data_IF_338091278973
#
_entry.id   IF_338091278973
#
_cell.length_a   1.000
_cell.length_b   1.000
_cell.length_c   1.000
_cell.angle_alpha   90.00
_cell.angle_beta   90.00
_cell.angle_gamma   90.00
#
_symmetry.space_group_name_H-M   'P 1'
#
loop_
_entity.id
_entity.type
_entity.pdbx_description
1 polymer ?
#
# COMPACT_ATOMS: atom_id res chain seq x y z
N UNK A 1 10.36 -21.48 -14.11
CA UNK A 1 10.89 -19.96 -13.68
C UNK A 1 10.32 -19.34 -12.58
N UNK A 2 11.16 -18.89 -11.72
CA UNK A 2 10.23 -18.27 -10.44
C UNK A 2 9.32 -16.74 -11.23
N UNK A 3 8.01 -16.45 -10.61
CA UNK A 3 7.34 -15.31 -11.07
C UNK A 3 8.20 -14.08 -10.44
N UNK A 4 7.57 -12.64 -10.90
CA UNK A 4 8.37 -11.49 -10.16
C UNK A 4 7.83 -11.80 -8.69
N UNK A 5 6.44 -12.24 -8.32
CA UNK A 5 5.96 -12.29 -7.00
C UNK A 5 6.82 -13.36 -5.90
N UNK A 6 6.72 -14.61 -7.09
CA UNK A 6 7.88 -15.75 -6.22
C UNK A 6 9.17 -15.42 -5.74
N UNK A 7 10.01 -14.29 -6.54
CA UNK A 7 11.50 -13.58 -6.26
C UNK A 7 11.17 -12.80 -4.76
N UNK A 8 9.75 -11.82 -5.29
CA UNK A 8 9.96 -10.83 -3.89
C UNK A 8 9.62 -11.47 -2.83
N UNK A 9 8.53 -12.86 -2.71
CA UNK A 9 8.45 -13.60 -1.69
C UNK A 9 9.75 -14.06 -0.82
N UNK A 10 10.21 -14.90 -1.93
CA UNK A 10 11.77 -15.46 -1.57
C UNK A 10 13.05 -14.98 -0.78
N UNK A 11 12.72 -13.44 -1.28
CA UNK A 11 13.98 -12.54 -0.87
C UNK A 11 13.68 -11.78 0.35
N UNK A 12 12.25 -12.18 0.87
CA UNK A 12 11.93 -11.25 2.27
C UNK A 12 11.39 -12.30 3.46
N UNK A 13 11.21 -13.48 2.60
CA UNK A 13 10.58 -14.65 3.86
C UNK A 13 11.94 -14.79 5.05
N UNK A 14 11.19 -14.95 5.99
CA UNK A 14 11.98 -15.34 7.50
C UNK A 14 11.83 -16.81 7.42
N UNK A 15 10.58 -16.92 8.12
CA UNK A 15 9.78 -18.30 8.41
C UNK A 15 8.82 -18.94 8.14
N UNK A 16 9.03 -20.19 7.31
CA UNK A 16 7.58 -21.05 6.85
C UNK A 16 7.08 -22.04 8.35
N UNK A 17 5.63 -21.80 8.18
CA UNK A 17 5.24 -22.65 9.10
C UNK A 17 4.52 -23.66 8.22
N UNK A 18 3.92 -24.85 9.54
CA UNK A 18 2.92 -26.02 8.73
C UNK A 18 2.13 -25.57 8.52
N UNK A 19 1.27 -25.10 8.39
CA UNK A 19 -0.29 -24.14 8.26
C UNK A 19 -0.03 -23.20 6.64
N UNK A 20 1.00 -23.73 6.02
CA UNK A 20 0.86 -22.78 4.68
C UNK A 20 1.25 -21.37 4.97
N UNK A 21 1.45 -21.00 6.24
CA UNK A 21 1.59 -19.64 6.45
C UNK A 21 3.05 -19.19 6.71
N UNK A 22 3.49 -17.78 6.25
CA UNK A 22 4.83 -17.76 6.55
C UNK A 22 4.90 -16.34 7.29
N UNK A 23 6.09 -16.62 7.98
CA UNK A 23 6.62 -15.04 7.99
C UNK A 23 7.59 -14.64 7.44
N UNK A 24 6.97 -12.69 6.60
CA UNK A 24 7.47 -12.28 5.57
C UNK A 24 8.26 -11.03 6.91
N UNK A 25 9.51 -10.35 6.06
CA UNK A 25 9.80 -9.30 6.31
C UNK A 25 9.33 -8.04 5.40
N UNK A 26 9.13 -6.93 6.38
CA UNK A 26 8.42 -5.52 5.70
C UNK A 26 9.15 -4.62 5.59
N UNK A 27 9.70 -4.14 4.52
CA UNK A 27 10.66 -3.01 4.65
C UNK A 27 10.30 -1.56 4.42
N UNK A 28 9.30 -1.48 4.27
CA UNK A 28 8.16 -0.46 4.45
C UNK A 28 7.02 -0.39 5.24
N UNK A 29 6.10 0.25 5.99
CA UNK A 29 5.18 0.33 6.90
C UNK A 29 4.36 1.67 6.69
N UNK A 30 3.44 1.83 6.12
CA UNK A 30 2.69 3.13 5.36
C UNK A 30 1.11 3.18 6.76
N UNK A 31 1.30 4.02 7.82
CA UNK A 31 0.34 4.77 8.32
C UNK A 31 -0.44 5.74 8.09
N UNK A 32 -2.00 5.33 8.80
CA UNK A 32 -2.56 6.62 8.28
C UNK A 32 -3.34 6.67 9.81
N UNK A 33 -4.46 7.72 9.59
CA UNK A 33 -5.15 7.95 11.05
C UNK A 33 -6.37 6.73 11.02
N UNK A 34 -6.99 6.08 10.20
CA UNK A 34 -7.91 5.42 10.35
C UNK A 34 -8.07 4.52 11.02
N UNK A 35 -6.91 3.07 10.71
CA UNK A 35 -6.31 1.88 11.40
C UNK A 35 -5.04 1.69 12.31
N UNK A 36 -4.62 2.94 12.41
CA UNK A 36 -3.56 3.49 13.30
C UNK A 36 -3.35 3.13 15.15
N UNK A 37 -4.56 4.24 15.33
CA UNK A 37 -4.97 3.98 16.82
C UNK A 37 -5.01 2.48 17.42
N UNK A 38 -6.03 1.85 17.67
CA UNK A 38 -5.81 0.74 17.97
C UNK A 38 -4.96 -0.12 18.22
N UNK A 39 -4.00 0.26 17.04
CA UNK A 39 -2.86 -0.60 17.33
C UNK A 39 -1.37 -0.11 17.74
N UNK A 40 -1.06 1.11 17.89
CA UNK A 40 -0.76 2.12 18.99
C UNK A 40 -1.41 1.52 20.19
N UNK A 41 -2.22 1.67 20.64
CA UNK A 41 -3.14 1.51 21.84
C UNK A 41 -3.10 -0.19 22.39
N UNK A 42 -2.72 -1.13 21.48
CA UNK A 42 -1.96 -2.35 21.37
C UNK A 42 -0.41 -2.69 21.89
N UNK A 43 0.28 -1.51 21.31
CA UNK A 43 1.67 -1.35 21.92
C UNK A 43 1.91 -0.92 22.82
N UNK A 44 1.23 0.15 23.53
CA UNK A 44 0.74 0.93 25.37
C UNK A 44 0.26 -0.09 25.54
N UNK A 45 -0.61 -1.10 25.86
CA UNK A 45 -1.00 -2.58 26.42
C UNK A 45 -0.13 -3.37 26.94
N UNK A 46 0.87 -3.47 26.04
CA UNK A 46 1.72 -4.69 25.81
C UNK A 46 3.18 -4.21 26.18
N UNK A 47 3.43 -2.80 26.57
CA UNK A 47 4.95 -2.20 27.18
C UNK A 47 5.81 -2.34 25.77
N UNK A 48 5.31 -2.65 24.16
CA UNK A 48 6.01 -2.93 23.05
C UNK A 48 6.58 -1.54 22.72
N UNK A 49 7.53 -1.13 21.90
CA UNK A 49 7.66 -0.33 21.19
C UNK A 49 7.92 -0.63 19.59
N UNK A 50 7.96 0.39 18.34
CA UNK A 50 7.84 -0.06 17.17
C UNK A 50 9.73 -0.38 16.94
N UNK A 51 9.39 -1.42 16.21
CA UNK A 51 11.08 -2.41 16.10
C UNK A 51 12.13 -1.56 15.31
N UNK A 52 11.36 -1.17 14.02
CA UNK A 52 12.71 0.04 12.97
C UNK A 52 11.54 1.43 12.81
N UNK A 53 11.56 2.11 13.74
CA UNK A 53 11.32 3.29 13.47
C UNK A 53 11.63 3.94 11.92
N UNK A 54 12.62 4.36 11.01
CA UNK A 54 12.97 4.52 10.09
C UNK A 54 11.91 3.70 9.01
N UNK A 55 11.31 2.63 9.33
CA UNK A 55 10.60 1.64 8.44
C UNK A 55 9.21 2.34 8.00
N UNK A 56 9.01 2.95 9.54
CA UNK A 56 7.48 3.47 9.38
C UNK A 56 7.52 5.30 9.02
N UNK A 57 6.14 5.17 8.16
CA UNK A 57 5.95 6.54 7.48
C UNK A 57 4.70 6.53 8.16
N UNK A 58 4.25 7.93 8.31
CA UNK A 58 2.81 8.15 8.78
C UNK A 58 2.19 9.57 7.81
N UNK A 59 1.05 9.60 7.35
CA UNK A 59 -0.02 10.96 7.07
C UNK A 59 -1.12 10.86 6.91
N UNK A 60 -2.25 11.50 7.30
CA UNK A 60 -3.19 11.54 7.72
C UNK A 60 -3.96 11.96 5.64
N UNK A 61 -4.66 10.58 5.81
CA UNK A 61 -5.43 11.37 4.46
C UNK A 61 -6.69 11.07 4.06
N UNK A 62 -7.33 9.74 4.71
CA UNK A 62 -9.01 9.85 4.69
C UNK A 62 -9.45 10.61 5.20
N UNK A 63 -9.48 11.30 6.46
CA UNK A 63 -10.17 12.13 7.05
C UNK A 63 -9.68 13.77 7.61
N UNK A 64 -9.38 14.32 6.01
CA UNK A 64 -8.37 15.39 5.77
C UNK A 64 -9.67 16.29 4.65
N UNK A 65 -10.08 17.35 5.11
CA UNK A 65 -10.45 17.94 4.17
C UNK A 65 -9.42 18.24 2.67
N UNK A 66 -10.67 18.47 1.15
CA UNK A 66 -10.26 18.60 -0.01
C UNK A 66 -9.81 20.13 0.10
N UNK A 67 -10.27 20.86 0.69
CA UNK A 67 -10.39 22.37 0.70
C UNK A 67 -9.68 22.71 1.82
N UNK A 68 -8.14 23.15 1.64
CA UNK A 68 -7.70 24.02 2.54
C UNK A 68 -7.43 25.14 2.44
N UNK A 69 -7.60 25.71 3.32
CA UNK A 69 -7.59 27.77 3.98
C UNK A 69 -5.75 27.60 4.46
N UNK A 70 -5.34 28.86 4.00
CA UNK A 70 -4.02 29.28 4.50
C UNK A 70 -3.18 28.96 5.80
N UNK A 71 -4.27 28.49 6.60
CA UNK A 71 -3.68 27.94 8.00
C UNK A 71 -4.57 26.75 8.45
N UNK A 72 -4.51 25.99 7.64
CA UNK A 72 -5.95 24.71 7.88
C UNK A 72 -4.80 23.72 8.87
N UNK A 73 -5.50 23.10 9.73
CA UNK A 73 -4.94 22.78 10.87
C UNK A 73 -5.87 21.41 11.66
N UNK A 74 -5.53 20.27 12.42
CA UNK A 74 -6.09 19.34 12.72
C UNK A 74 -7.52 20.08 13.42
N UNK A 75 -7.46 21.25 14.15
CA UNK A 75 -8.61 21.65 14.89
C UNK A 75 -9.25 22.01 14.20
N UNK A 76 -9.05 22.27 13.36
CA UNK A 76 -10.23 23.17 11.96
C UNK A 76 -11.14 21.81 11.38
N UNK A 77 -10.79 20.84 11.71
CA UNK A 77 -11.68 20.20 10.87
C UNK A 77 -12.96 19.77 11.53
N UNK A 78 -14.11 20.01 10.86
CA UNK A 78 -15.67 20.33 11.41
C UNK A 78 -16.08 18.74 12.04
N UNK A 79 -15.60 18.08 11.46
CA UNK A 79 -16.06 16.29 12.02
C UNK A 79 -14.93 16.23 13.09
N UNK A 80 -16.22 15.97 14.41
CA UNK A 80 -15.54 15.96 15.25
C UNK A 80 -14.44 14.05 14.99
N UNK A 81 -15.43 13.40 14.38
CA UNK A 81 -14.50 12.34 14.90
C UNK A 81 -13.22 12.10 14.03
N UNK A 82 -13.35 12.83 12.51
CA UNK A 82 -12.29 12.83 11.46
C UNK A 82 -11.40 13.88 12.23
N UNK A 83 -11.78 15.17 12.96
CA UNK A 83 -10.75 15.46 13.83
C UNK A 83 -9.98 14.35 14.68
N UNK A 84 -10.70 14.10 15.90
CA UNK A 84 -9.92 12.96 16.62
C UNK A 84 -9.23 12.17 16.31
N UNK A 85 -9.43 11.61 14.99
CA UNK A 85 -8.79 10.53 14.47
C UNK A 85 -7.19 11.13 13.74
N UNK A 86 -7.29 12.27 13.25
CA UNK A 86 -6.06 13.16 12.96
C UNK A 86 -5.22 13.38 14.08
N UNK A 87 -5.77 13.99 14.68
CA UNK A 87 -4.77 14.09 15.90
C UNK A 87 -4.67 13.40 17.09
N UNK A 88 -5.43 11.83 16.95
CA UNK A 88 -4.79 10.68 17.58
C UNK A 88 -3.54 10.68 16.65
N UNK A 89 -3.13 10.93 15.72
CA UNK A 89 -1.96 9.94 14.66
C UNK A 89 -1.25 11.01 14.70
N UNK A 90 -0.84 12.07 15.16
CA UNK A 90 -0.12 13.49 15.47
C UNK A 90 0.21 12.87 16.86
N UNK A 91 -0.35 12.54 18.15
CA UNK A 91 0.11 12.01 19.31
C UNK A 91 0.81 10.49 19.26
N UNK A 92 0.27 9.36 18.71
CA UNK A 92 1.04 8.41 18.59
C UNK A 92 2.18 8.62 17.81
N UNK A 93 2.33 9.51 16.36
CA UNK A 93 3.80 9.38 15.80
C UNK A 93 4.60 10.39 16.91
N UNK A 94 4.33 11.20 17.74
CA UNK A 94 4.88 12.25 18.15
C UNK A 94 5.42 11.03 19.54
N UNK A 95 4.53 10.04 20.09
CA UNK A 95 5.01 9.79 21.36
C UNK A 95 6.05 8.43 21.06
N UNK A 96 6.02 7.64 19.89
CA UNK A 96 6.60 6.94 19.34
C UNK A 96 7.66 7.05 18.08
N UNK A 97 8.11 8.20 17.90
CA UNK A 97 9.08 9.31 17.36
C UNK A 97 8.52 8.40 15.74
N UNK A 98 7.67 8.36 15.74
CA UNK A 98 7.22 7.96 13.87
C UNK A 98 7.49 9.32 12.85
N UNK A 99 8.38 8.79 12.05
CA UNK A 99 8.18 9.98 10.76
C UNK A 99 6.61 10.62 10.34
N UNK A 100 6.74 11.40 10.12
CA UNK A 100 5.15 11.91 10.10
C UNK A 100 4.95 13.05 9.00
N UNK A 101 4.18 13.08 8.04
CA UNK A 101 3.81 14.03 7.76
C UNK A 101 2.62 14.82 7.79
N UNK A 102 2.30 16.07 8.52
CA UNK A 102 1.02 15.68 9.18
C UNK A 102 0.67 16.53 8.37
N UNK A 103 -0.87 17.02 8.69
CA UNK A 103 -2.06 18.06 7.65
C UNK A 103 -1.01 19.46 7.56
N UNK A 104 -0.55 19.90 8.24
CA UNK A 104 0.27 21.11 7.81
C UNK A 104 1.55 21.20 6.96
N UNK A 105 2.09 19.58 6.70
CA UNK A 105 3.12 19.71 5.75
C UNK A 105 2.35 19.84 4.40
N UNK A 106 3.89 20.43 3.88
CA UNK A 106 3.55 20.49 2.03
C UNK A 106 3.51 19.25 1.75
N UNK A 107 4.20 18.03 1.73
CA UNK A 107 4.07 16.84 1.73
C UNK A 107 3.06 15.79 1.89
N UNK A 108 1.83 16.50 2.64
CA UNK A 108 1.02 15.62 3.15
C UNK A 108 -0.13 15.25 1.83
N UNK A 109 -0.28 13.84 1.95
CA UNK A 109 -1.24 13.66 0.60
C UNK A 109 -1.87 11.96 0.62
N UNK A 110 -2.34 11.71 0.05
CA UNK A 110 -2.88 10.41 -0.31
C UNK A 110 -1.58 9.38 0.09
N UNK A 111 -1.71 8.78 0.72
CA UNK A 111 -0.56 7.91 1.35
C UNK A 111 0.24 6.85 -0.07
N UNK A 112 -0.93 6.66 -0.72
CA UNK A 112 -0.27 5.22 -1.96
C UNK A 112 0.52 6.25 -3.39
N UNK A 113 0.17 7.95 -2.85
CA UNK A 113 0.76 8.59 -3.83
C UNK A 113 2.36 9.22 -3.59
N UNK A 114 1.83 9.94 -2.29
CA UNK A 114 3.15 10.57 -1.16
C UNK A 114 4.10 9.41 -1.17
N UNK A 115 3.81 8.56 -0.65
CA UNK A 115 5.14 7.14 -0.60
C UNK A 115 6.19 6.94 -1.93
N UNK A 116 5.66 7.24 -3.08
CA UNK A 116 6.18 7.06 -4.40
C UNK A 116 6.71 8.58 -4.33
N UNK A 117 5.94 9.42 -4.47
CA UNK A 117 6.67 10.82 -5.02
C UNK A 117 7.96 11.05 -3.77
N UNK A 118 7.85 11.35 -2.99
CA UNK A 118 8.96 11.23 -1.92
C UNK A 118 9.47 10.36 -1.93
N UNK A 119 10.24 9.13 -2.76
CA UNK A 119 11.01 8.40 -2.52
C UNK A 119 10.85 7.18 -1.78
N UNK A 120 9.80 7.03 -0.80
CA UNK A 120 9.88 6.25 0.36
C UNK A 120 9.16 4.90 -0.10
N UNK A 121 8.97 4.71 -1.47
CA UNK A 121 8.62 2.99 -2.34
C UNK A 121 9.60 3.23 -3.34
N UNK A 122 10.22 2.01 -3.22
CA UNK A 122 11.09 1.66 -4.22
C UNK A 122 10.70 0.10 -4.75
N UNK A 123 11.53 0.38 -6.16
CA UNK A 123 11.78 -1.08 -6.52
C UNK A 123 12.40 -2.30 -5.34
N UNK A 124 11.71 -3.39 -5.35
CA UNK A 124 11.83 -4.79 -4.79
C UNK A 124 11.26 -4.51 -3.29
N UNK A 125 10.70 -3.60 -2.60
CA UNK A 125 10.57 -3.59 -1.54
C UNK A 125 9.06 -4.09 -1.19
N UNK A 126 9.03 -4.74 0.25
CA UNK A 126 7.89 -5.36 0.81
C UNK A 126 7.08 -3.93 1.69
N UNK A 127 5.56 -4.39 1.42
CA UNK A 127 5.16 -2.82 1.44
C UNK A 127 3.66 -3.10 2.27
N UNK A 128 3.67 -2.54 3.43
CA UNK A 128 1.95 -2.60 3.75
C UNK A 128 1.66 -1.25 4.83
N UNK A 129 -0.03 -0.91 4.56
CA UNK A 129 -0.63 -0.22 5.27
C UNK A 129 -1.62 -0.67 5.73
N UNK A 130 -2.53 -0.02 6.37
CA UNK A 130 -3.95 -0.15 7.48
C UNK A 130 -5.00 0.10 5.81
N UNK A 131 -4.62 -0.29 4.63
CA UNK A 131 -5.81 0.59 3.80
C UNK A 131 -5.76 -0.85 2.33
N UNK A 132 -6.80 -1.11 1.91
CA UNK A 132 -6.99 -2.02 0.84
C UNK A 132 -6.37 -1.77 -0.46
N UNK A 133 -6.02 -0.40 -0.79
CA UNK A 133 -5.51 -0.03 -2.01
C UNK A 133 -3.81 -0.06 -2.17
N UNK A 134 -3.13 -0.69 -0.97
CA UNK A 134 -1.76 -0.88 -0.75
C UNK A 134 -1.16 -1.20 -1.75
N UNK A 135 -1.90 -1.87 -2.66
CA UNK A 135 -1.33 -2.86 -3.85
C UNK A 135 -0.61 -2.08 -5.10
N UNK A 136 -1.54 -0.49 -4.93
CA UNK A 136 -0.75 0.51 -5.71
C UNK A 136 0.64 0.78 -5.87
N UNK A 137 1.06 0.48 -4.72
CA UNK A 137 2.50 0.34 -4.75
C UNK A 137 3.51 -0.69 -5.79
N UNK A 138 2.79 -2.19 -5.74
CA UNK A 138 3.08 -2.69 -7.11
C UNK A 138 3.13 -2.40 -8.31
N UNK A 139 2.80 -1.26 -8.61
CA UNK A 139 3.33 -0.62 -9.80
C UNK A 139 4.78 -0.34 -10.13
N UNK A 140 5.62 -0.14 -8.94
CA UNK A 140 7.07 0.40 -8.44
C UNK A 140 7.85 -1.46 -8.56
N UNK A 141 7.37 -2.85 -8.79
CA UNK A 141 7.57 -3.98 -8.58
C UNK A 141 7.88 -3.83 -7.11
N UNK A 142 6.99 -3.66 -6.20
CA UNK A 142 6.46 -3.90 -4.98
C UNK A 142 5.93 -5.18 -4.28
N UNK A 143 6.37 -5.74 -3.72
CA UNK A 143 5.34 -6.79 -2.96
C UNK A 143 4.31 -5.72 -2.12
N UNK A 144 3.41 -5.17 -2.58
CA UNK A 144 2.50 -4.46 -1.48
C UNK A 144 0.77 -4.84 -1.17
N UNK A 145 0.69 -4.61 0.29
CA UNK A 145 -0.92 -4.86 0.23
C UNK A 145 -1.00 -5.01 1.54
N UNK A 146 -2.63 -4.46 1.61
CA UNK A 146 -3.16 -4.04 2.47
C UNK A 146 -3.44 -5.23 3.55
N UNK A 147 -3.16 -4.40 4.82
CA UNK A 147 -3.58 -5.35 5.76
C UNK A 147 -4.64 -4.85 7.37
N UNK A 148 -5.07 -5.87 8.22
CA UNK A 148 -5.64 -5.00 9.37
C UNK A 148 -5.09 -4.64 10.24
N UNK A 149 -6.09 -3.80 11.29
CA UNK A 149 -5.28 -2.98 12.64
C UNK A 149 -4.63 -4.42 13.49
N UNK A 150 -4.36 -5.46 13.66
CA UNK A 150 -4.13 -6.28 14.63
C UNK A 150 -2.64 -6.41 13.46
N UNK A 151 -2.68 -6.89 12.20
CA UNK A 151 -1.72 -6.80 11.57
C UNK A 151 -0.73 -5.95 11.64
N UNK A 152 -1.03 -4.38 11.39
CA UNK A 152 -0.92 -2.90 11.55
C UNK A 152 -0.18 -2.95 12.92
N UNK A 153 -0.18 -3.34 14.16
CA UNK A 153 0.33 -4.01 15.63
C UNK A 153 1.02 -4.36 15.55
N UNK A 154 1.04 -6.03 14.75
CA UNK A 154 2.12 -6.81 14.72
C UNK A 154 3.38 -6.75 13.59
N UNK A 155 3.06 -5.85 12.75
CA UNK A 155 4.47 -5.11 11.68
C UNK A 155 5.08 -4.02 12.32
N UNK A 156 4.05 -3.11 13.56
CA UNK A 156 4.93 -2.01 14.28
C UNK A 156 5.89 -2.73 15.47
N UNK A 157 5.06 -3.88 15.55
CA UNK A 157 6.04 -4.55 17.06
C UNK A 157 7.39 -5.28 16.50
N UNK A 158 6.93 -6.11 15.27
CA UNK A 158 8.31 -7.00 15.10
C UNK A 158 8.62 -7.08 13.30
N UNK A 159 8.61 -5.87 12.43
CA UNK A 159 8.50 -5.66 11.14
C UNK A 159 8.41 -6.77 10.40
N UNK A 160 7.75 -7.53 10.89
CA UNK A 160 7.06 -8.87 10.13
C UNK A 160 5.44 -9.25 9.73
N UNK A 161 5.29 -9.65 8.85
CA UNK A 161 3.97 -9.86 8.40
C UNK A 161 3.77 -11.69 8.59
N UNK A 162 2.77 -12.09 9.10
CA UNK A 162 2.47 -13.39 8.93
C UNK A 162 1.14 -13.54 8.03
N UNK A 163 1.27 -14.02 7.19
CA UNK A 163 0.00 -14.37 5.99
C UNK A 163 0.56 -15.62 4.82
N UNK A 164 -0.68 -16.22 4.66
CA UNK A 164 -0.29 -17.17 3.42
C UNK A 164 0.37 -16.89 1.82
N UNK A 165 1.46 -17.71 1.86
CA UNK A 165 1.45 -17.75 0.39
C UNK A 165 0.59 -17.54 -0.77
N UNK A 166 0.01 -16.79 -1.30
CA UNK A 166 -0.56 -16.01 -2.49
C UNK A 166 0.01 -17.34 -4.27
N UNK A 167 -1.55 -17.57 -4.92
CA UNK A 167 -1.35 -17.93 -6.04
C UNK A 167 -0.72 -16.88 -7.07
N UNK A 168 0.17 -17.20 -7.97
CA UNK A 168 0.48 -16.87 -9.02
C UNK A 168 -0.46 -16.63 -10.34
N UNK A 169 -0.95 -15.16 -10.49
CA UNK A 169 -2.32 -15.21 -11.51
C UNK A 169 -1.38 -14.24 -12.88
N UNK A 170 -1.65 -14.62 -13.95
CA UNK A 170 -0.76 -13.26 -14.83
C UNK A 170 -1.50 -12.87 -16.00
N UNK A 171 -1.67 -11.34 -16.37
CA UNK A 171 -3.17 -11.00 -16.79
C UNK A 171 -2.19 -9.74 -18.20
N UNK A 172 -2.14 -10.58 -19.22
CA UNK A 172 -1.94 -9.75 -20.29
C UNK A 172 -2.77 -8.80 -21.04
N UNK A 173 -2.36 -7.43 -21.13
CA UNK A 173 -3.04 -6.48 -21.67
C UNK A 173 -2.40 -6.28 -23.21
N UNK A 174 -2.76 -6.44 -24.26
CA UNK A 174 -2.22 -6.32 -25.32
C UNK A 174 -3.04 -5.40 -26.26
N UNK A 175 -1.68 -5.00 -27.39
CA UNK A 175 -2.92 -4.17 -28.47
C UNK A 175 -2.58 -2.50 -27.48
N UNK A 176 -2.98 -1.55 -28.26
CA UNK A 176 -3.49 -0.49 -27.72
C UNK A 176 -5.01 0.34 -27.62
N UNK A 177 -5.72 0.65 -26.75
CA UNK A 177 -6.70 1.25 -26.16
C UNK A 177 -7.14 2.27 -27.43
N UNK A 178 -8.84 2.43 -27.58
CA UNK A 178 -9.06 3.29 -28.59
C UNK A 178 -8.94 4.49 -27.89
N UNK A 179 -8.94 6.16 -28.52
CA UNK A 179 -8.87 7.27 -27.68
C UNK A 179 -10.16 7.50 -27.13
N UNK A 180 -9.65 7.78 -25.74
CA UNK A 180 -10.72 8.08 -24.70
C UNK A 180 -10.63 6.86 -23.74
N UNK A 181 -10.18 5.81 -23.79
CA UNK A 181 -10.13 4.36 -22.81
C UNK A 181 -8.72 4.67 -21.85
N UNK A 182 -9.22 4.50 -20.71
CA UNK A 182 -8.11 4.66 -19.76
C UNK A 182 -7.74 3.74 -19.09
N UNK A 183 -6.91 3.53 -18.02
CA UNK A 183 -6.23 2.26 -17.47
C UNK A 183 -7.70 1.55 -16.62
N UNK A 184 -8.10 2.55 -16.06
CA UNK A 184 -9.63 1.93 -14.81
C UNK A 184 -10.61 1.46 -15.84
N UNK A 185 -10.83 1.71 -17.52
CA UNK A 185 -11.75 1.34 -18.21
C UNK A 185 -11.22 -0.11 -18.53
N UNK A 186 -10.13 -0.50 -18.57
CA UNK A 186 -9.13 -1.91 -18.52
C UNK A 186 -9.78 -2.72 -17.62
N UNK A 187 -9.21 -2.52 -16.53
CA UNK A 187 -9.72 -2.86 -15.43
C UNK A 187 -11.01 -3.45 -15.41
N UNK A 188 -11.45 -2.13 -14.84
CA UNK A 188 -13.10 -2.66 -15.06
C UNK A 188 -13.67 -3.96 -15.96
N UNK A 189 -13.29 -3.59 -17.43
CA UNK A 189 -13.11 -4.65 -18.47
C UNK A 189 -12.46 -6.34 -17.97
N UNK A 190 -11.60 -6.07 -17.13
CA UNK A 190 -11.01 -7.21 -16.59
C UNK A 190 -12.06 -7.82 -15.62
N UNK A 191 -12.57 -6.86 -14.63
CA UNK A 191 -13.00 -7.37 -13.32
C UNK A 191 -14.57 -7.82 -14.29
N UNK A 192 -15.12 -7.30 -15.16
CA UNK A 192 -16.54 -7.53 -15.84
C UNK A 192 -16.04 -9.30 -16.28
N UNK A 193 -14.52 -9.21 -17.19
CA UNK A 193 -14.61 -10.68 -17.53
C UNK A 193 -14.38 -12.17 -16.43
N UNK A 194 -14.14 -11.78 -15.55
CA UNK A 194 -13.13 -12.62 -13.89
C UNK A 194 -14.31 -12.63 -12.96
N UNK A 195 -15.00 -11.37 -13.25
CA UNK A 195 -15.35 -11.13 -11.57
C UNK A 195 -15.35 -10.29 -10.40
N UNK A 196 -15.82 -9.82 -9.68
CA UNK A 196 -15.01 -9.16 -8.66
C UNK A 196 -14.50 -10.13 -7.83
N UNK A 197 -14.38 -11.35 -7.33
CA UNK A 197 -14.05 -12.62 -6.85
C UNK A 197 -12.79 -13.33 -7.75
N UNK A 198 -12.66 -12.74 -8.81
CA UNK A 198 -11.66 -14.02 -10.00
C UNK A 198 -10.39 -13.54 -9.32
N UNK A 199 -9.94 -12.62 -8.41
CA UNK A 199 -8.55 -12.81 -8.31
C UNK A 199 -7.78 -13.44 -6.80
N UNK A 200 -9.34 -13.47 -5.94
CA UNK A 200 -9.42 -13.77 -4.68
C UNK A 200 -7.76 -14.72 -4.30
N UNK A 201 -7.22 -14.99 -3.70
CA UNK A 201 -6.33 -16.16 -3.15
C UNK A 201 -5.00 -15.91 -4.46
N UNK A 202 -4.83 -14.98 -5.10
CA UNK A 202 -3.76 -14.44 -6.01
C UNK A 202 -2.97 -13.00 -5.98
N UNK A 203 -2.00 -13.17 -6.52
CA UNK A 203 -1.04 -12.22 -6.66
C UNK A 203 -1.63 -11.78 -8.51
N UNK A 204 -1.69 -10.44 -8.36
CA UNK A 204 -1.84 -10.70 -10.18
C UNK A 204 -1.01 -9.50 -10.52
N UNK A 205 0.03 -10.59 -11.60
CA UNK A 205 0.90 -9.65 -12.44
C UNK A 205 0.48 -9.34 -13.80
N UNK A 206 0.17 -7.97 -13.88
CA UNK A 206 0.11 -7.45 -15.21
C UNK A 206 1.07 -7.39 -16.11
N UNK A 207 1.01 -7.66 -17.43
CA UNK A 207 2.20 -7.61 -18.79
C UNK A 207 1.69 -7.32 -19.73
N UNK A 208 2.03 -7.11 -21.02
CA UNK A 208 1.78 -7.33 -22.21
C UNK A 208 2.25 -5.63 -22.72
N UNK A 209 1.76 -5.57 -24.22
CA UNK A 209 2.43 -4.05 -24.72
C UNK A 209 1.57 -3.07 -24.41
N UNK A 210 0.39 -3.23 -23.79
CA UNK A 210 -0.25 -1.65 -23.13
C UNK A 210 0.39 -1.41 -21.86
N UNK A 211 0.92 -2.52 -20.98
CA UNK A 211 1.73 -2.13 -19.58
C UNK A 211 3.02 -1.62 -20.06
N UNK A 212 3.72 -1.94 -21.07
CA UNK A 212 4.84 -1.27 -21.62
C UNK A 212 5.24 0.03 -22.01
N UNK A 213 3.37 0.26 -22.92
CA UNK A 213 3.58 1.70 -22.94
C UNK A 213 2.83 2.54 -21.69
N UNK A 214 2.33 2.11 -20.49
CA UNK A 214 1.68 2.57 -19.51
C UNK A 214 2.21 3.92 -19.00
N UNK A 215 2.14 4.85 -18.83
CA UNK A 215 2.69 5.52 -17.55
C UNK A 215 2.81 5.22 -16.55
N UNK A 216 3.42 5.51 -15.13
CA UNK A 216 3.44 5.20 -13.79
C UNK A 216 2.21 5.59 -13.12
N UNK A 217 1.24 6.66 -13.45
CA UNK A 217 0.05 6.61 -12.99
C UNK A 217 -0.93 5.52 -13.77
N UNK A 218 -0.84 5.08 -14.47
CA UNK A 218 -1.73 4.24 -15.16
C UNK A 218 -1.02 3.10 -14.47
N UNK A 219 -0.52 2.36 -14.69
CA UNK A 219 0.26 1.52 -13.51
C UNK A 219 -0.50 1.37 -12.64
N UNK A 220 -0.28 2.68 -12.04
CA UNK A 220 -0.68 2.32 -10.10
C UNK A 220 -2.01 2.34 -9.92
N UNK A 221 -2.72 2.67 -11.25
CA UNK A 221 -4.52 2.75 -11.28
C UNK A 221 -4.84 1.32 -11.54
N UNK A 222 -3.87 0.47 -12.07
CA UNK A 222 -4.45 -0.93 -12.68
C UNK A 222 -4.08 -1.54 -11.42
N UNK A 223 -2.80 -1.03 -10.60
CA UNK A 223 -2.59 -2.18 -9.28
C UNK A 223 -3.39 -1.62 -8.20
N UNK A 224 -3.75 -0.31 -8.51
CA UNK A 224 -4.65 0.59 -7.32
C UNK A 224 -5.67 -1.14 -7.38
N UNK A 225 -6.88 -1.43 -8.55
CA UNK A 225 -7.80 -1.57 -8.86
C UNK A 225 -7.72 -3.44 -8.85
N UNK A 226 -6.49 -4.01 -7.95
CA UNK A 226 -6.43 -5.30 -8.30
C UNK A 226 -7.27 -5.41 -6.99
N UNK A 227 -7.59 -5.18 -5.70
CA UNK A 227 -8.50 -5.00 -4.74
C UNK A 227 -10.48 -5.32 -5.13
N UNK A 228 -10.58 -4.54 -6.25
CA UNK A 228 -11.92 -4.76 -6.79
C UNK A 228 -12.35 -6.00 -7.62
N UNK A 229 -11.13 -6.27 -8.10
CA UNK A 229 -11.02 -8.03 -8.49
C UNK A 229 -10.60 -9.27 -7.51
N UNK A 230 -10.67 -8.74 -6.37
CA UNK A 230 -10.36 -9.93 -5.15
C UNK A 230 -9.50 -10.06 -5.05
N UNK A 231 -8.35 -9.76 -5.71
CA UNK A 231 -6.42 -9.97 -4.96
C UNK A 231 -5.86 -8.54 -4.66
N UNK A 232 -5.35 -9.65 -3.05
CA UNK A 232 -4.58 -8.46 -2.31
C UNK A 232 -3.59 -7.98 -2.74
N UNK A 233 -2.74 -8.60 -3.82
CA UNK A 233 -1.55 -7.96 -4.50
C UNK A 233 -1.88 -7.66 -6.21
N UNK A 234 -1.07 -6.74 -6.26
CA UNK A 234 -0.68 -6.27 -8.08
C UNK A 234 0.16 -6.10 -8.32
N UNK A 235 0.98 -6.33 -9.28
CA UNK A 235 2.49 -6.33 -9.79
C UNK A 235 2.92 -5.92 -10.93
N UNK A 236 3.29 -5.27 -11.51
CA UNK A 236 4.33 -4.83 -12.65
C UNK A 236 5.71 -4.71 -12.71
N UNK A 237 6.23 -5.49 -13.57
CA UNK A 237 7.47 -5.82 -13.37
C UNK A 237 8.34 -3.91 -13.64
N UNK A 238 9.42 -3.76 -13.21
CA UNK A 238 10.59 -2.69 -13.31
C UNK A 238 11.14 -2.45 -14.63
N UNK A 239 10.75 -1.39 -15.31
CA UNK A 239 11.56 -1.10 -16.74
C UNK A 239 12.07 0.27 -16.31
N UNK A 240 12.40 0.63 -17.42
CA UNK A 240 12.87 2.25 -18.05
C UNK A 240 12.22 3.21 -16.59
N UNK A 241 10.21 3.32 -17.64
CA UNK A 241 9.49 4.25 -17.21
C UNK A 241 9.70 3.95 -15.69
N UNK A 242 9.57 2.89 -14.56
CA UNK A 242 9.83 3.02 -13.57
C UNK A 242 10.99 3.52 -13.19
N UNK A 243 12.06 3.42 -13.33
CA UNK A 243 13.50 3.57 -13.16
C UNK A 243 13.34 5.15 -13.02
N UNK A 244 13.07 5.56 -14.24
CA UNK A 244 12.61 7.12 -13.87
C UNK A 244 11.76 8.07 -13.56
N UNK A 245 11.15 7.41 -12.76
CA UNK A 245 10.20 7.96 -11.76
C UNK A 245 11.09 8.03 -10.73
N UNK A 246 11.62 6.86 -9.64
CA UNK A 246 12.09 6.86 -8.67
C UNK A 246 13.38 7.44 -8.56
#
# INVERSE_FOLDING_TARGET
>A
MKTLYDKLWDDHLVQTYESREALVYIDRHYLHEVTSPQAFEGLRHKNLSPWRLNANVATPDHNVPTIRGDSFKAESIEDEISKIQVMELDKNCNEFEILQFDIESKEQGIVHVMGPELGYTLPGMTIVCGDSHTSTHGAFGCLAMGIGTSEVEHVLATQCLKTPKLQSMQVLFQGKPHDGVTSKDIVLHLIKLIGTAGGTGHAIEFAGSYIDSASMESRMTICNMAIEAGAKVGLIAVDQTTLNYV
#
